data_IF_181880948674
#
_entry.id   IF_181880948674
#
_cell.length_a   1.000
_cell.length_b   1.000
_cell.length_c   1.000
_cell.angle_alpha   90.00
_cell.angle_beta   90.00
_cell.angle_gamma   90.00
#
_symmetry.space_group_name_H-M   'P 1'
#
loop_
_entity.id
_entity.type
_entity.pdbx_description
1 polymer ?
#
# COMPACT_ATOMS: atom_id res chain seq x y z
N UNK A 1 5.21 8.86 -2.35
CA UNK A 1 4.40 9.23 -2.04
C UNK A 1 4.31 10.78 -1.32
N UNK A 2 3.51 11.60 -0.85
CA UNK A 2 3.16 12.87 -1.08
C UNK A 2 3.75 13.15 -0.02
N UNK A 3 3.45 12.33 1.34
CA UNK A 3 4.09 12.38 3.10
C UNK A 3 4.43 11.19 3.19
N UNK A 4 4.94 11.06 4.26
CA UNK A 4 5.11 10.00 5.10
C UNK A 4 3.87 9.18 5.92
N UNK A 5 3.41 8.48 5.02
CA UNK A 5 1.89 7.62 5.96
C UNK A 5 2.28 6.24 6.85
N UNK A 6 3.66 6.09 6.74
CA UNK A 6 4.30 4.76 7.37
C UNK A 6 3.53 4.03 8.26
N UNK A 7 3.23 4.92 9.34
CA UNK A 7 2.24 4.51 10.70
C UNK A 7 1.14 4.70 10.94
N UNK A 8 0.61 5.42 9.15
CA UNK A 8 -1.31 5.38 9.37
C UNK A 8 -1.82 3.89 8.62
N UNK A 9 -3.26 4.00 8.95
CA UNK A 9 -4.22 2.85 8.55
C UNK A 9 -4.69 3.63 7.11
N UNK A 10 -4.42 2.37 6.33
CA UNK A 10 -4.36 2.73 4.75
C UNK A 10 -5.91 2.13 4.67
N UNK A 11 -7.01 2.59 3.89
CA UNK A 11 -8.24 2.70 3.55
C UNK A 11 -8.66 2.60 1.75
N UNK A 12 -9.40 1.61 1.81
CA UNK A 12 -9.48 1.79 -0.07
C UNK A 12 -10.41 2.59 -0.45
N UNK A 13 -10.31 3.42 -0.86
CA UNK A 13 -11.72 4.45 -1.42
C UNK A 13 -12.29 3.95 -2.97
N UNK A 14 -13.53 4.53 -3.22
CA UNK A 14 -14.31 4.47 -4.35
C UNK A 14 -13.38 5.15 -5.37
N UNK A 15 -13.70 5.37 -6.37
CA UNK A 15 -12.56 5.89 -7.36
C UNK A 15 -12.97 7.57 -7.69
N UNK A 16 -14.50 7.66 -7.34
CA UNK A 16 -14.63 9.19 -6.84
C UNK A 16 -14.37 9.35 -5.53
N UNK A 17 -13.70 8.73 -4.45
CA UNK A 17 -12.90 8.93 -3.60
C UNK A 17 -14.54 9.61 -2.34
N UNK A 18 -15.66 9.37 -2.93
CA UNK A 18 -16.76 9.66 -1.90
C UNK A 18 -16.89 8.76 -0.81
N UNK A 19 -16.35 7.75 -0.80
CA UNK A 19 -16.88 6.56 0.32
C UNK A 19 -15.63 5.68 0.58
N UNK A 20 -15.39 5.05 1.40
CA UNK A 20 -14.83 4.00 1.66
C UNK A 20 -15.24 2.51 1.07
N UNK A 21 -14.35 1.78 0.07
CA UNK A 21 -15.09 0.20 -0.37
C UNK A 21 -14.43 -0.59 0.73
N UNK A 22 -12.97 -0.47 1.29
CA UNK A 22 -12.74 -1.82 1.95
C UNK A 22 -11.62 -1.22 2.81
N UNK A 23 -11.71 -1.76 4.00
CA UNK A 23 -11.09 -1.59 4.90
C UNK A 23 -10.11 -2.79 5.50
N UNK A 24 -9.15 -2.74 6.33
CA UNK A 24 -7.95 -3.79 6.41
C UNK A 24 -8.39 -4.11 7.65
N UNK A 25 -8.41 -5.31 7.70
CA UNK A 25 -8.75 -6.50 9.19
C UNK A 25 -7.54 -6.30 10.33
N UNK A 26 -6.74 -6.89 10.00
CA UNK A 26 -4.85 -6.26 10.96
C UNK A 26 -4.05 -6.32 10.02
N UNK A 27 -3.16 -5.24 10.55
CA UNK A 27 -2.26 -4.74 9.94
C UNK A 27 -1.10 -5.49 10.33
N UNK A 28 -0.19 -5.62 9.42
CA UNK A 28 1.23 -6.52 10.06
C UNK A 28 2.29 -5.31 10.42
N UNK A 29 2.65 -4.56 11.51
CA UNK A 29 3.63 -3.55 11.40
C UNK A 29 4.86 -3.02 10.93
N UNK A 30 5.31 -4.13 10.24
CA UNK A 30 6.22 -4.55 9.57
C UNK A 30 6.16 -3.60 7.94
N UNK A 31 4.52 -3.72 8.01
CA UNK A 31 4.28 -2.72 7.05
C UNK A 31 4.33 -1.15 6.89
N UNK A 32 4.33 -0.67 6.00
CA UNK A 32 4.97 -0.82 4.81
C UNK A 32 6.90 -0.53 4.97
N UNK A 33 7.79 -1.08 3.97
CA UNK A 33 8.85 -1.24 3.98
C UNK A 33 9.43 0.11 3.18
N UNK A 34 10.27 0.75 3.59
CA UNK A 34 10.79 2.07 2.79
C UNK A 34 11.51 1.00 1.85
N UNK A 35 11.62 1.89 0.39
CA UNK A 35 12.62 2.07 -0.41
C UNK A 35 13.29 2.97 -0.85
N UNK A 36 14.55 2.75 -2.17
CA UNK A 36 15.03 4.06 -2.33
C UNK A 36 14.10 4.72 -3.05
N UNK A 37 14.64 6.07 -3.11
CA UNK A 37 13.33 7.24 -3.94
C UNK A 37 12.58 7.59 -3.01
N UNK A 38 11.92 7.25 -2.17
CA UNK A 38 10.83 7.53 -1.31
C UNK A 38 9.45 6.61 -1.70
N UNK A 39 10.19 5.19 -2.19
CA UNK A 39 9.09 4.27 -2.91
C UNK A 39 9.13 3.37 -1.42
N UNK A 40 7.87 2.98 -1.34
CA UNK A 40 7.61 2.15 -0.16
C UNK A 40 6.68 0.43 -0.49
N UNK A 41 6.83 -0.54 -0.22
CA UNK A 41 6.72 -1.64 -0.58
C UNK A 41 5.51 -2.35 0.74
N UNK A 42 4.35 -2.11 -0.05
CA UNK A 42 3.37 -2.67 1.12
C UNK A 42 2.39 -1.81 1.32
N UNK A 43 1.88 -1.87 2.64
CA UNK A 43 1.41 -0.84 3.63
C UNK A 43 -0.04 0.32 2.59
N UNK A 44 -0.84 0.03 1.71
CA UNK A 44 -1.79 0.33 1.01
C UNK A 44 -2.67 -0.90 0.57
N UNK A 45 -3.71 -0.34 0.10
CA UNK A 45 -4.84 -0.92 -0.21
C UNK A 45 -5.08 -1.56 -2.05
N UNK A 46 -4.67 -0.38 -2.21
CA UNK A 46 -4.91 0.13 -3.65
C UNK A 46 -4.44 1.62 -4.55
N UNK A 47 -4.74 1.74 -5.55
CA UNK A 47 -4.34 3.00 -6.52
C UNK A 47 -5.04 3.99 -5.61
N UNK A 48 -6.19 4.06 -5.07
CA UNK A 48 -7.39 4.61 -4.54
C UNK A 48 -7.20 4.73 -3.00
N UNK A 49 -6.24 4.38 -2.53
CA UNK A 49 -5.71 4.15 -1.16
C UNK A 49 -5.70 5.81 -0.01
N UNK A 50 -6.59 5.48 0.68
CA UNK A 50 -6.56 7.18 1.36
C UNK A 50 -6.07 6.66 2.49
N UNK A 51 -5.15 7.43 3.54
CA UNK A 51 -4.71 7.43 4.93
C UNK A 51 -5.67 7.85 6.17
N UNK A 52 -5.88 7.29 7.39
CA UNK A 52 -6.69 8.06 8.23
C UNK A 52 -5.72 8.35 9.71
N UNK A 53 -5.98 9.37 10.50
CA UNK A 53 -5.28 9.67 11.43
C UNK A 53 -4.96 8.62 12.35
N UNK A 54 -5.63 7.02 12.19
CA UNK A 54 -5.28 6.10 13.04
C UNK A 54 -3.96 5.53 12.52
N UNK A 55 -3.16 4.94 14.03
CA UNK A 55 -1.96 4.46 13.87
C UNK A 55 -2.06 3.20 13.86
N UNK A 56 -1.41 2.22 13.04
CA UNK A 56 -1.86 1.13 12.40
C UNK A 56 -1.71 0.19 14.02
N UNK A 57 -0.76 0.47 15.25
CA UNK A 57 -0.65 0.06 16.30
C UNK A 57 -1.44 0.17 17.27
N UNK A 58 -2.72 1.71 17.29
CA UNK A 58 -3.94 1.72 17.91
C UNK A 58 -4.84 0.88 17.51
N UNK A 59 -5.14 0.95 15.89
CA UNK A 59 -6.11 0.36 15.56
C UNK A 59 -5.87 -1.23 15.23
N UNK A 60 -4.76 -1.85 15.59
CA UNK A 60 -4.19 -3.14 15.60
C UNK A 60 -5.24 -3.84 17.32
N UNK A 61 -5.10 -2.79 18.36
CA UNK A 61 -5.76 -2.95 19.47
C UNK A 61 -6.91 -2.84 19.59
N UNK A 62 -7.83 -2.27 18.69
CA UNK A 62 -9.12 -1.78 18.78
C UNK A 62 -9.66 -3.24 19.13
N UNK A 63 -10.55 -3.81 19.84
CA UNK A 63 -11.61 -5.07 19.63
C UNK A 63 -12.72 -4.90 18.79
N UNK A 64 -13.47 -4.02 18.60
CA UNK A 64 -13.99 -3.69 17.57
C UNK A 64 -13.35 -2.39 16.96
N UNK A 65 -13.52 -2.51 15.13
CA UNK A 65 -13.14 -1.86 13.89
C UNK A 65 -13.99 -0.93 14.05
N UNK A 66 -14.00 0.22 13.93
CA UNK A 66 -14.46 1.16 13.49
C UNK A 66 -15.31 1.14 12.05
N UNK A 67 -16.66 2.15 11.88
CA UNK A 67 -17.15 1.68 10.56
C UNK A 67 -16.84 2.48 9.64
N UNK A 68 -16.95 2.05 8.42
CA UNK A 68 -16.43 2.58 6.81
C UNK A 68 -16.95 4.22 7.03
N UNK A 69 -18.35 4.94 7.80
CA UNK A 69 -18.12 6.34 7.88
C UNK A 69 -17.40 6.82 9.14
N UNK A 70 -17.17 6.59 9.78
CA UNK A 70 -16.21 6.73 11.27
C UNK A 70 -14.97 6.73 10.59
N UNK A 71 -14.35 5.65 10.47
CA UNK A 71 -13.01 6.04 9.28
C UNK A 71 -12.97 7.06 8.21
N UNK A 72 -14.20 7.43 7.41
CA UNK A 72 -14.06 8.59 6.49
C UNK A 72 -14.22 9.44 6.86
N UNK A 73 -14.51 9.78 8.33
CA UNK A 73 -13.94 11.27 9.01
C UNK A 73 -12.65 11.14 9.21
N UNK A 74 -12.20 10.60 9.54
CA UNK A 74 -11.11 9.77 9.97
C UNK A 74 -9.51 10.22 9.17
N UNK A 75 -10.26 10.44 7.81
CA UNK A 75 -8.99 10.47 6.33
C UNK A 75 -8.34 11.83 6.41
N UNK A 76 -6.79 11.66 6.86
CA UNK A 76 -6.40 12.52 6.28
C UNK A 76 -5.40 13.15 4.89
N UNK A 77 -5.62 11.90 4.44
CA UNK A 77 -5.10 12.36 2.71
C UNK A 77 -5.70 11.22 2.16
N UNK A 78 -6.54 11.27 0.87
CA UNK A 78 -7.32 10.77 0.40
C UNK A 78 -6.57 9.74 -1.53
N UNK A 79 -5.83 11.20 -1.14
CA UNK A 79 -4.70 11.01 -2.56
C UNK A 79 -3.41 10.77 -2.26
N UNK A 80 -2.72 9.57 -1.74
CA UNK A 80 -1.37 10.10 -1.24
C UNK A 80 0.21 9.65 -2.02
N UNK A 81 -0.39 8.90 -3.35
CA UNK A 81 0.47 8.49 -4.49
C UNK A 81 0.45 9.50 -5.10
N UNK A 82 1.81 9.84 -5.68
CA UNK A 82 2.39 10.09 -6.95
C UNK A 82 2.45 9.06 -7.62
N UNK A 83 3.08 8.35 -7.71
CA UNK A 83 2.91 7.13 -8.45
C UNK A 83 2.36 5.75 -7.54
N UNK A 84 2.44 4.62 -8.69
CA UNK A 84 1.48 3.76 -7.90
C UNK A 84 2.00 2.42 -8.47
N UNK A 85 2.56 1.46 -8.06
CA UNK A 85 2.87 0.53 -8.95
C UNK A 85 2.29 -0.70 -8.14
N UNK A 86 1.84 -1.66 -9.67
CA UNK A 86 1.45 -3.28 -9.09
C UNK A 86 2.18 -4.20 -9.69
N UNK A 87 2.34 -4.86 -9.10
CA UNK A 87 3.38 -6.05 -9.65
C UNK A 87 2.39 -6.79 -10.32
N UNK A 88 3.20 -6.80 -11.44
CA UNK A 88 3.08 -7.82 -12.75
C UNK A 88 3.76 -9.08 -12.35
N UNK A 89 2.71 -10.60 -12.49
CA UNK A 89 3.61 -11.57 -12.51
C UNK A 89 3.27 -12.34 -13.57
N UNK A 90 3.04 -12.24 -15.12
CA UNK A 90 2.47 -12.64 -15.67
C UNK A 90 3.70 -13.58 -16.18
N UNK A 91 4.88 -13.51 -16.24
CA UNK A 91 6.32 -13.90 -16.52
C UNK A 91 6.82 -14.96 -15.43
N UNK A 92 6.11 -15.66 -14.05
CA UNK A 92 6.26 -16.21 -13.27
C UNK A 92 7.78 -15.96 -12.31
N UNK A 93 7.72 -14.96 -12.57
CA UNK A 93 8.97 -14.49 -11.71
C UNK A 93 9.09 -14.03 -10.37
N UNK A 94 7.55 -14.16 -9.75
CA UNK A 94 7.63 -13.90 -8.10
C UNK A 94 6.94 -15.21 -7.67
N UNK A 95 6.51 -16.17 -8.61
CA UNK A 95 5.85 -17.25 -8.33
C UNK A 95 6.48 -18.66 -9.42
N UNK A 96 5.78 -19.53 -8.91
CA UNK A 96 5.82 -20.41 -9.40
C UNK A 96 5.17 -22.19 -9.19
N UNK A 97 5.17 -23.01 -9.65
CA UNK A 97 4.22 -24.53 -9.09
C UNK A 97 4.48 -24.77 -7.51
N UNK A 98 5.66 -23.96 -6.92
CA UNK A 98 6.04 -24.53 -5.29
C UNK A 98 5.55 -23.00 -4.79
N UNK A 99 4.97 -22.06 -4.98
CA UNK A 99 4.44 -20.87 -4.78
C UNK A 99 5.08 -19.54 -5.11
N UNK A 100 4.16 -18.70 -4.38
CA UNK A 100 5.07 -17.05 -4.36
C UNK A 100 6.56 -17.24 -3.77
N UNK A 101 7.73 -16.61 -4.03
CA UNK A 101 8.88 -16.22 -3.53
C UNK A 101 8.70 -14.92 -3.14
N UNK A 102 9.20 -14.53 -1.79
CA UNK A 102 8.93 -13.06 -1.22
C UNK A 102 10.05 -12.57 -1.89
N UNK A 103 9.30 -11.20 -2.61
CA UNK A 103 9.95 -9.84 -2.71
C UNK A 103 11.05 -9.24 -2.36
N UNK A 104 12.30 -9.89 -2.87
CA UNK A 104 13.29 -9.05 -2.37
C UNK A 104 13.38 -7.79 -2.84
N UNK A 105 13.54 -6.91 -1.64
CA UNK A 105 13.48 -5.16 -1.60
C UNK A 105 14.89 -4.94 -2.15
N UNK A 106 16.12 -5.56 -2.18
CA UNK A 106 17.42 -5.22 -2.85
C UNK A 106 17.15 -5.53 -4.49
N UNK A 107 16.11 -6.31 -4.85
CA UNK A 107 16.01 -6.25 -6.32
C UNK A 107 15.40 -5.23 -6.42
N UNK A 108 14.03 -4.40 -6.22
CA UNK A 108 13.08 -3.25 -6.54
C UNK A 108 14.13 -2.46 -6.10
N UNK A 109 14.75 -2.18 -4.88
CA UNK A 109 15.82 -1.03 -4.99
C UNK A 109 16.57 -1.02 -6.36
N UNK A 110 17.30 -2.14 -6.96
CA UNK A 110 18.13 -2.09 -8.16
C UNK A 110 17.29 -1.89 -9.03
N UNK A 111 16.19 -2.23 -9.53
CA UNK A 111 15.25 -1.82 -10.75
C UNK A 111 14.50 -0.39 -10.39
N UNK A 112 14.40 0.46 -8.99
CA UNK A 112 14.26 1.76 -9.28
C UNK A 112 15.28 2.24 -9.86
N UNK A 113 16.59 2.09 -8.92
CA UNK A 113 17.83 3.05 -9.69
C UNK A 113 17.94 2.66 -11.10
N UNK A 114 17.72 1.58 -11.91
CA UNK A 114 17.60 1.73 -13.54
C UNK A 114 16.93 2.26 -14.16
N UNK A 115 15.51 2.70 -13.30
CA UNK A 115 14.76 3.08 -14.04
C UNK A 115 13.96 1.70 -14.87
N UNK A 116 14.12 0.55 -14.36
CA UNK A 116 13.11 -0.69 -15.34
C UNK A 116 12.09 -1.15 -13.99
N UNK A 117 11.49 -0.30 -13.46
CA UNK A 117 9.99 -1.06 -12.79
C UNK A 117 9.42 -1.22 -13.52
N UNK A 118 9.16 -1.16 -14.36
CA UNK A 118 7.84 -1.39 -15.12
C UNK A 118 8.34 -3.08 -15.98
N UNK A 119 9.59 -3.03 -16.05
CA UNK A 119 9.72 -4.32 -16.63
C UNK A 119 9.22 -5.84 -15.66
N UNK A 120 9.15 -5.09 -14.35
CA UNK A 120 8.30 -6.21 -13.70
C UNK A 120 6.76 -6.12 -13.01
N UNK A 121 6.70 -4.39 -13.11
CA UNK A 121 5.22 -3.79 -12.41
C UNK A 121 4.79 -3.09 -13.12
N UNK A 122 3.04 -3.03 -13.15
CA UNK A 122 2.92 -2.20 -14.07
C UNK A 122 2.19 -0.85 -13.42
N UNK A 123 2.57 0.98 -13.82
CA UNK A 123 2.25 1.47 -13.14
C UNK A 123 0.15 1.97 -13.54
N UNK A 124 -0.18 2.25 -12.25
CA UNK A 124 -1.49 2.47 -12.09
C UNK A 124 -1.45 3.63 -11.81
N UNK A 125 -0.74 4.58 -11.11
CA UNK A 125 -0.93 5.82 -11.46
C UNK A 125 0.90 6.67 -11.59
#
# INVERSE_FOLDING_TARGET
MKKDYSKNVPVELSPDKTRITSVPGALNPRWPVLLIDSFYLGGSMGPNTGYVSLTIEDYNKLKIKPSNDSLYKLLIDKDPFIEFYQRNDDNGMFHNENGAWGIDTAFINDLIRKDQLEEYFVRLK
#
